data_IF_793594140679
#
_entry.id   IF_793594140679
#
_cell.length_a   1.000
_cell.length_b   1.000
_cell.length_c   1.000
_cell.angle_alpha   90.00
_cell.angle_beta   90.00
_cell.angle_gamma   90.00
#
_symmetry.space_group_name_H-M   'P 1'
#
loop_
_entity.id
_entity.type
_entity.pdbx_description
1 polymer ?
#
# COMPACT_ATOMS: atom_id res chain seq x y z
N UNK A 1 -56.34 -65.18 -0.40
CA UNK A 1 -56.20 -64.62 -1.65
C UNK A 1 -54.62 -64.45 -1.74
N UNK A 2 -53.98 -64.86 -3.00
CA UNK A 2 -53.66 -64.33 -4.13
C UNK A 2 -53.80 -63.24 -4.45
N UNK A 3 -52.92 -62.24 -4.81
CA UNK A 3 -51.56 -62.50 -5.62
C UNK A 3 -50.97 -61.33 -5.95
N UNK A 4 -49.66 -61.93 -6.52
CA UNK A 4 -48.25 -61.40 -7.08
C UNK A 4 -48.38 -60.43 -8.07
N UNK A 5 -47.74 -59.68 -8.91
CA UNK A 5 -47.25 -58.59 -9.71
C UNK A 5 -47.59 -57.37 -9.16
N UNK A 6 -46.44 -56.46 -9.69
CA UNK A 6 -45.93 -56.03 -11.19
C UNK A 6 -44.90 -55.05 -10.96
N UNK A 7 -43.29 -55.48 -11.29
CA UNK A 7 -42.91 -54.56 -12.27
C UNK A 7 -42.23 -53.28 -12.18
N UNK A 8 -40.78 -53.18 -11.85
CA UNK A 8 -40.39 -51.85 -12.25
C UNK A 8 -40.69 -51.62 -13.61
N UNK A 9 -40.03 -50.00 -13.48
CA UNK A 9 -40.28 -48.84 -14.45
C UNK A 9 -38.96 -47.97 -14.14
N UNK A 10 -38.24 -48.83 -15.19
CA UNK A 10 -36.83 -47.83 -15.81
C UNK A 10 -37.40 -46.97 -16.45
N UNK A 11 -37.29 -45.99 -16.72
CA UNK A 11 -36.79 -44.84 -17.36
C UNK A 11 -37.08 -43.65 -16.80
N UNK A 12 -35.66 -42.80 -16.88
CA UNK A 12 -36.04 -41.09 -17.08
C UNK A 12 -34.43 -40.50 -15.78
N UNK A 13 -33.45 -40.04 -16.02
CA UNK A 13 -32.44 -39.91 -16.32
C UNK A 13 -33.11 -38.29 -16.27
N UNK A 14 -32.49 -37.47 -15.35
CA UNK A 14 -31.88 -36.43 -15.49
C UNK A 14 -30.74 -36.75 -14.87
N UNK A 15 -29.17 -36.63 -15.04
CA UNK A 15 -27.91 -36.02 -14.79
C UNK A 15 -28.22 -35.18 -14.07
N UNK A 16 -28.19 -34.67 -13.05
CA UNK A 16 -28.33 -33.17 -12.47
C UNK A 16 -26.87 -33.25 -12.86
N UNK A 17 -26.04 -32.93 -13.48
CA UNK A 17 -24.59 -32.63 -13.64
C UNK A 17 -24.20 -31.58 -12.67
N UNK A 18 -24.40 -31.56 -11.31
CA UNK A 18 -23.37 -31.29 -10.11
C UNK A 18 -22.14 -31.17 -11.12
N UNK A 19 -21.92 -30.09 -11.65
CA UNK A 19 -20.54 -29.41 -12.54
C UNK A 19 -19.91 -29.18 -11.09
N UNK A 20 -19.52 -29.91 -10.23
CA UNK A 20 -18.54 -29.38 -8.95
C UNK A 20 -17.54 -28.55 -9.88
N UNK A 21 -17.93 -27.41 -9.78
CA UNK A 21 -16.75 -26.62 -10.26
C UNK A 21 -15.07 -26.93 -9.36
N UNK A 22 -14.08 -27.57 -9.77
CA UNK A 22 -13.40 -26.92 -8.74
C UNK A 22 -13.06 -25.63 -8.68
N UNK A 23 -12.88 -25.23 -6.68
CA UNK A 23 -12.18 -23.92 -6.64
C UNK A 23 -11.29 -24.09 -7.44
N UNK A 24 -11.53 -22.87 -8.27
CA UNK A 24 -10.10 -22.87 -9.05
C UNK A 24 -8.93 -22.37 -7.93
N UNK A 25 -7.82 -22.85 -7.83
CA UNK A 25 -6.69 -23.39 -7.12
C UNK A 25 -5.97 -22.66 -8.56
N UNK A 26 -5.53 -21.30 -8.74
CA UNK A 26 -5.15 -20.32 -9.53
C UNK A 26 -3.74 -19.48 -9.24
N UNK A 27 -3.37 -20.58 -7.78
CA UNK A 27 -2.55 -19.69 -6.80
C UNK A 27 -0.44 -19.98 -7.30
N UNK A 28 -0.93 -21.15 -7.86
CA UNK A 28 0.71 -21.65 -7.75
C UNK A 28 1.53 -21.15 -8.82
N UNK A 29 1.28 -20.35 -9.95
CA UNK A 29 2.17 -19.65 -11.00
C UNK A 29 1.85 -18.42 -10.51
N UNK A 30 1.33 -17.74 -9.70
CA UNK A 30 1.52 -16.20 -9.28
C UNK A 30 2.11 -16.70 -8.27
N UNK A 31 2.31 -17.19 -7.07
CA UNK A 31 2.83 -17.23 -5.64
C UNK A 31 4.47 -17.58 -6.10
N UNK A 32 4.97 -18.38 -7.29
CA UNK A 32 6.48 -18.19 -7.35
C UNK A 32 6.87 -16.83 -7.91
N UNK A 33 6.17 -16.01 -8.71
CA UNK A 33 6.87 -14.73 -9.09
C UNK A 33 6.50 -13.90 -7.74
N UNK A 34 6.07 -13.70 -6.89
CA UNK A 34 6.38 -13.06 -5.75
C UNK A 34 7.54 -13.38 -4.99
N UNK A 35 7.72 -14.42 -4.81
CA UNK A 35 9.00 -15.07 -4.29
C UNK A 35 10.00 -14.88 -5.44
N UNK A 36 10.05 -14.88 -6.37
CA UNK A 36 10.73 -14.76 -7.00
C UNK A 36 11.54 -12.97 -6.92
N UNK A 37 10.55 -12.18 -6.79
CA UNK A 37 10.58 -10.67 -6.59
C UNK A 37 11.54 -10.75 -5.20
N UNK A 38 10.83 -11.29 -4.04
CA UNK A 38 11.40 -11.21 -2.21
C UNK A 38 12.70 -11.36 -2.67
N UNK A 39 13.10 -12.65 -3.14
CA UNK A 39 14.46 -13.06 -3.59
C UNK A 39 15.21 -11.70 -3.89
N UNK A 40 14.86 -11.45 -5.49
CA UNK A 40 15.91 -10.24 -5.64
C UNK A 40 15.88 -8.87 -4.65
N UNK A 41 15.29 -8.70 -3.35
CA UNK A 41 14.51 -7.36 -2.96
C UNK A 41 15.88 -7.77 -1.88
N UNK A 42 15.74 -8.84 -1.23
CA UNK A 42 16.62 -9.40 -0.47
C UNK A 42 18.23 -9.41 -0.82
N UNK A 43 18.25 -9.79 -1.76
CA UNK A 43 19.83 -9.67 -2.87
C UNK A 43 20.18 -7.86 -3.26
N UNK A 44 19.10 -7.05 -3.38
CA UNK A 44 19.47 -5.71 -3.81
C UNK A 44 19.93 -4.88 -2.51
N UNK A 45 19.05 -5.70 -0.85
CA UNK A 45 19.08 -5.04 0.19
C UNK A 45 20.60 -5.03 0.66
N UNK A 46 21.27 -6.68 0.57
CA UNK A 46 22.08 -7.35 1.35
C UNK A 46 23.35 -6.31 0.51
N UNK A 47 23.14 -5.36 -1.01
CA UNK A 47 24.15 -4.63 -1.99
C UNK A 47 23.69 -3.33 -1.66
N UNK A 48 23.22 -3.06 -0.48
CA UNK A 48 22.85 -1.64 -0.25
C UNK A 48 21.99 -0.97 -1.35
N UNK A 49 21.58 -1.41 -2.13
CA UNK A 49 20.25 -1.08 -3.45
C UNK A 49 19.74 -0.67 -2.87
N UNK A 50 18.94 0.26 -1.99
CA UNK A 50 17.81 0.55 -1.35
C UNK A 50 16.83 0.96 -2.57
N UNK A 51 17.11 1.68 -3.28
CA UNK A 51 16.39 2.75 -4.17
C UNK A 51 16.07 1.41 -5.14
N UNK A 52 16.49 0.87 -5.81
CA UNK A 52 16.70 -0.11 -6.49
C UNK A 52 15.09 -1.41 -6.12
N UNK A 53 15.90 -1.50 -4.63
CA UNK A 53 14.71 -2.37 -4.15
C UNK A 53 13.24 -2.36 -3.96
N UNK A 54 13.32 -0.36 -3.31
CA UNK A 54 12.15 -0.26 -3.35
C UNK A 54 11.44 -0.14 -4.43
N UNK A 55 11.73 0.07 -5.33
CA UNK A 55 10.91 0.25 -6.89
C UNK A 55 10.61 -1.43 -7.56
N UNK A 56 11.38 -2.19 -7.29
CA UNK A 56 10.79 -3.93 -7.23
C UNK A 56 9.58 -3.65 -6.22
N UNK A 57 9.74 -3.24 -5.27
CA UNK A 57 8.76 -3.54 -4.15
C UNK A 57 7.34 -3.34 -4.54
N UNK A 58 7.42 -1.75 -4.79
CA UNK A 58 6.35 -1.21 -5.44
C UNK A 58 5.70 -1.85 -7.29
N UNK A 59 6.58 -2.67 -7.73
CA UNK A 59 6.41 -3.90 -9.03
C UNK A 59 5.61 -4.89 -8.28
N UNK A 60 6.38 -5.22 -7.25
CA UNK A 60 5.81 -6.49 -6.57
C UNK A 60 4.34 -6.49 -5.94
N UNK A 61 3.94 -5.23 -5.32
CA UNK A 61 2.86 -4.67 -4.98
C UNK A 61 1.58 -5.04 -5.73
N UNK A 62 2.09 -4.92 -7.09
CA UNK A 62 1.11 -5.34 -8.39
C UNK A 62 0.66 -6.47 -8.92
N UNK A 63 1.81 -7.61 -8.30
CA UNK A 63 1.48 -9.33 -8.02
C UNK A 63 0.32 -9.33 -7.08
N UNK A 64 -0.45 -10.59 -7.92
CA UNK A 64 -1.12 -11.57 -6.72
C UNK A 64 -0.81 -12.16 -6.02
N UNK A 65 -0.68 -12.01 -4.76
CA UNK A 65 -0.55 -12.35 -3.54
C UNK A 65 -1.14 -12.99 -2.40
N UNK A 66 -0.70 -13.92 -1.66
CA UNK A 66 -1.35 -14.22 -0.51
C UNK A 66 -0.84 -13.43 0.53
N UNK A 67 -1.48 -13.73 1.96
CA UNK A 67 -1.40 -12.75 3.22
C UNK A 67 0.04 -13.53 3.23
N UNK A 68 0.99 -14.30 3.24
CA UNK A 68 2.32 -14.33 3.69
C UNK A 68 3.36 -13.63 2.55
N UNK A 69 3.27 -13.63 1.08
CA UNK A 69 3.52 -12.83 0.39
C UNK A 69 3.43 -11.28 0.68
N UNK A 70 2.35 -10.65 1.44
CA UNK A 70 1.99 -9.37 1.86
C UNK A 70 2.63 -8.82 2.81
N UNK A 71 2.87 -9.67 3.84
CA UNK A 71 3.40 -9.71 5.32
C UNK A 71 5.04 -9.79 5.03
N UNK A 72 5.75 -10.52 4.02
CA UNK A 72 7.52 -10.22 3.94
C UNK A 72 7.35 -8.90 3.13
N UNK A 73 6.47 -8.70 2.10
CA UNK A 73 6.51 -7.27 1.14
C UNK A 73 6.40 -6.24 1.89
N UNK A 74 5.68 -6.26 3.06
CA UNK A 74 5.58 -4.95 4.28
C UNK A 74 6.59 -5.19 5.07
N UNK A 75 7.03 -5.88 5.60
CA UNK A 75 8.61 -6.20 6.25
C UNK A 75 9.56 -5.56 5.28
N UNK A 76 9.49 -6.08 3.93
CA UNK A 76 11.02 -5.54 3.34
C UNK A 76 11.09 -4.14 3.21
N UNK A 77 9.51 -3.34 3.06
CA UNK A 77 9.18 -2.43 2.55
C UNK A 77 9.61 -1.41 3.51
N UNK A 78 8.76 -1.34 4.88
CA UNK A 78 9.84 -0.92 6.28
C UNK A 78 11.46 -0.73 6.55
N UNK A 79 12.26 -2.44 6.35
CA UNK A 79 13.09 -2.15 6.40
C UNK A 79 14.01 -1.45 5.21
N UNK A 80 13.57 -1.05 3.88
CA UNK A 80 14.27 -0.54 2.69
C UNK A 80 14.11 0.95 3.20
N UNK A 81 12.85 1.23 3.72
CA UNK A 81 12.59 2.44 4.07
C UNK A 81 12.81 3.48 5.12
N UNK A 82 12.84 2.32 6.40
CA UNK A 82 13.97 2.87 7.24
C UNK A 82 15.72 3.39 6.71
N UNK A 83 16.11 2.13 5.93
CA UNK A 83 17.45 2.38 5.74
C UNK A 83 17.64 3.89 5.26
N UNK A 84 17.13 3.93 4.20
CA UNK A 84 16.55 5.00 3.66
C UNK A 84 15.86 6.61 4.51
N UNK A 85 16.03 6.53 5.75
CA UNK A 85 15.95 7.39 6.35
C UNK A 85 14.35 8.08 6.68
N UNK A 86 13.23 7.02 5.52
CA UNK A 86 11.77 7.27 5.70
C UNK A 86 10.98 6.71 6.74
N UNK A 87 11.65 7.09 8.17
CA UNK A 87 10.53 6.63 9.13
C UNK A 87 9.29 6.38 9.19
N UNK A 88 8.36 7.60 8.82
CA UNK A 88 7.22 7.39 9.06
C UNK A 88 5.85 6.83 7.89
N UNK A 89 6.64 6.44 6.43
CA UNK A 89 6.32 5.38 5.76
C UNK A 89 7.17 3.91 6.35
N UNK A 90 8.22 4.13 6.84
CA UNK A 90 8.64 2.87 7.35
C UNK A 90 7.64 2.28 8.34
N UNK A 91 6.96 3.12 9.50
CA UNK A 91 6.29 2.77 10.55
C UNK A 91 5.34 2.16 9.53
N UNK A 92 4.33 2.52 8.63
CA UNK A 92 3.11 2.62 7.76
C UNK A 92 3.06 1.06 7.75
N UNK A 93 4.56 0.46 6.52
CA UNK A 93 4.65 -0.65 6.26
C UNK A 93 5.03 -1.51 7.56
N UNK A 94 5.52 -1.63 8.62
CA UNK A 94 5.85 -2.26 9.54
C UNK A 94 4.73 -2.43 10.30
N UNK A 95 3.68 -1.42 11.12
CA UNK A 95 2.45 -1.56 11.03
C UNK A 95 1.71 -2.58 10.42
N UNK A 96 1.27 -2.49 9.08
CA UNK A 96 1.00 -3.12 7.94
C UNK A 96 0.52 -4.77 8.32
N UNK A 97 2.11 -5.01 8.28
CA UNK A 97 2.96 -6.32 8.68
C UNK A 97 2.39 -6.97 9.69
N UNK A 98 2.66 -6.34 10.95
CA UNK A 98 2.02 -6.64 12.34
C UNK A 98 0.69 -7.02 13.11
N UNK A 99 -0.24 -5.85 11.68
CA UNK A 99 -1.64 -6.15 12.02
C UNK A 99 -1.86 -7.15 11.33
N UNK A 100 -1.58 -7.72 10.11
CA UNK A 100 -2.41 -9.09 9.21
C UNK A 100 -1.25 -10.24 10.33
N UNK A 101 -0.11 -10.10 10.87
CA UNK A 101 0.78 -10.91 11.87
C UNK A 101 1.59 -10.55 12.47
N UNK A 102 0.78 -10.24 14.13
CA UNK A 102 1.56 -9.64 15.58
C UNK A 102 2.86 -10.30 15.69
N UNK A 103 2.78 -11.48 15.44
CA UNK A 103 4.48 -12.55 15.31
C UNK A 103 5.40 -12.67 14.45
N UNK A 104 5.03 -11.71 13.47
CA UNK A 104 5.99 -11.74 12.39
C UNK A 104 7.58 -11.37 13.29
N UNK A 105 8.53 -11.60 12.46
CA UNK A 105 10.06 -11.58 12.61
C UNK A 105 10.40 -11.05 11.66
N UNK A 106 11.35 -10.17 11.49
CA UNK A 106 12.04 -9.55 10.12
C UNK A 106 13.10 -10.69 9.77
N UNK A 107 12.83 -10.39 8.13
CA UNK A 107 13.62 -11.73 7.58
C UNK A 107 14.73 -11.67 7.30
N UNK A 108 15.70 -11.33 7.64
CA UNK A 108 17.32 -10.94 7.59
C UNK A 108 17.78 -10.49 8.79
N UNK A 109 19.10 -10.67 8.82
CA UNK A 109 19.74 -9.92 9.85
C UNK A 109 20.08 -8.44 9.88
N UNK A 110 18.96 -7.33 9.99
CA UNK A 110 19.10 -5.96 9.34
C UNK A 110 20.14 -5.52 10.61
N UNK A 111 20.15 -3.99 10.55
CA UNK A 111 20.69 -3.14 11.17
C UNK A 111 20.43 -2.91 12.38
N UNK A 112 20.99 -2.61 13.63
CA UNK A 112 20.66 -2.41 15.08
C UNK A 112 19.28 -1.59 14.86
N UNK A 113 19.24 -0.68 14.46
CA UNK A 113 18.60 0.64 14.40
C UNK A 113 17.65 0.13 13.80
N UNK A 114 17.38 -0.64 12.89
CA UNK A 114 15.44 -1.08 11.97
C UNK A 114 15.15 -2.13 12.99
N UNK A 115 16.09 -3.06 13.48
CA UNK A 115 15.69 -3.96 14.71
C UNK A 115 14.51 -3.21 16.04
N UNK A 116 15.27 -1.89 16.36
CA UNK A 116 14.90 -1.07 17.78
C UNK A 116 13.45 -0.91 17.41
N UNK A 117 13.66 -0.44 15.64
CA UNK A 117 12.64 0.54 15.29
C UNK A 117 11.23 -0.03 15.02
N UNK A 118 11.56 -1.55 14.71
CA UNK A 118 10.24 -2.47 14.45
C UNK A 118 9.56 -2.94 15.63
N UNK A 119 10.81 -3.53 16.61
CA UNK A 119 10.33 -3.56 18.05
C UNK A 119 9.38 -2.93 18.78
N UNK A 120 9.87 -1.54 18.55
CA UNK A 120 9.09 -0.32 19.15
C UNK A 120 7.91 -0.20 18.55
N UNK A 121 7.29 -0.74 17.33
CA UNK A 121 6.05 -0.11 16.48
C UNK A 121 5.16 -1.90 16.78
N UNK A 122 6.02 -3.01 17.24
CA UNK A 122 5.18 -4.64 17.57
C UNK A 122 4.68 -3.89 18.96
N UNK A 123 5.28 -3.58 19.93
CA UNK A 123 4.69 -3.17 21.01
C UNK A 123 3.52 -2.33 21.05
N UNK A 124 3.63 -1.04 20.20
CA UNK A 124 2.58 -0.55 19.87
C UNK A 124 1.38 -0.79 19.69
N UNK A 125 1.49 -1.85 18.63
CA UNK A 125 0.36 -2.56 17.86
C UNK A 125 -0.18 -3.31 18.71
N UNK A 126 0.35 -4.33 19.65
CA UNK A 126 0.06 -5.20 20.65
C UNK A 126 -0.94 -4.54 21.62
N UNK A 127 0.46 -3.45 22.22
CA UNK A 127 -0.24 -2.53 22.97
C UNK A 127 -1.84 -1.78 22.88
N UNK A 128 -2.28 -1.39 21.51
CA UNK A 128 -3.59 -0.68 20.86
C UNK A 128 -4.49 -1.89 21.07
N UNK A 129 -3.80 -3.37 20.56
CA UNK A 129 -5.44 -4.50 21.04
C UNK A 129 -5.56 -4.50 22.06
N UNK A 130 -4.46 -4.62 22.88
CA UNK A 130 -5.61 -4.91 24.74
C UNK A 130 -6.36 -3.82 25.17
N UNK A 131 -6.15 -2.32 24.54
CA UNK A 131 -7.22 -1.19 24.78
C UNK A 131 -8.39 -1.05 24.09
N UNK A 132 -8.78 -2.33 23.36
CA UNK A 132 -10.47 -2.18 22.55
C UNK A 132 -11.19 -3.10 23.50
N UNK A 133 -11.71 -2.38 24.99
CA UNK A 133 -12.83 -2.87 25.91
C UNK A 133 -13.80 -2.96 24.56
N UNK A 134 -14.13 -4.35 24.51
CA UNK A 134 -15.88 -5.21 24.00
C UNK A 134 -17.19 -3.70 24.76
N UNK A 135 -18.03 -3.00 23.74
CA UNK A 135 -19.05 -2.68 24.36
C UNK A 135 -19.61 -3.24 25.10
N UNK A 136 -19.54 -2.74 26.65
CA UNK A 136 -20.62 -3.15 27.83
C UNK A 136 -22.09 -3.05 27.11
N UNK A 137 -23.15 -3.58 26.87
CA UNK A 137 -24.57 -3.61 26.71
C UNK A 137 -24.55 -3.21 28.66
N UNK A 138 -25.04 -1.74 28.40
CA UNK A 138 -25.68 -1.78 29.53
C UNK A 138 -26.94 -0.65 29.24
N UNK A 139 -28.46 -1.11 29.11
CA UNK A 139 -29.39 -0.70 29.18
C UNK A 139 -29.50 0.09 30.49
N UNK A 140 -30.87 0.88 30.43
CA UNK A 140 -31.04 1.60 31.64
C UNK A 140 -31.11 3.19 31.67
N UNK A 141 -31.87 3.95 31.32
CA UNK A 141 -32.90 4.19 31.62
C UNK A 141 -33.17 5.44 32.84
N UNK A 142 -33.50 6.83 33.21
CA UNK A 142 -34.33 7.76 32.67
C UNK A 142 -34.36 8.96 32.82
N UNK A 143 -35.06 9.67 32.04
CA UNK A 143 -35.48 10.80 32.18
C UNK A 143 -34.81 12.07 33.64
N UNK A 144 -34.44 13.25 33.17
CA UNK A 144 -35.18 14.40 33.83
C UNK A 144 -35.02 15.72 33.28
N UNK A 145 -36.11 16.57 33.72
CA UNK A 145 -36.96 17.61 33.05
C UNK A 145 -36.09 18.70 33.14
N UNK A 146 -36.80 19.80 31.98
CA UNK A 146 -36.80 21.31 32.16
C UNK A 146 -35.04 21.96 31.77
N UNK A 147 -35.24 23.02 31.53
CA UNK A 147 -36.04 24.10 31.06
C UNK A 147 -35.04 25.39 30.38
N UNK A 148 -35.68 25.64 29.45
CA UNK A 148 -35.09 26.70 28.63
C UNK A 148 -35.50 28.69 29.88
N UNK A 149 -33.74 28.92 29.77
CA UNK A 149 -33.90 30.15 29.82
C UNK A 149 -32.28 30.76 28.86
N UNK A 150 -33.46 31.30 27.80
CA UNK A 150 -33.08 32.56 27.05
C UNK A 150 -33.40 33.74 27.81
N UNK A 151 -32.09 34.68 28.04
CA UNK A 151 -31.74 35.77 28.41
C UNK A 151 -31.08 36.85 27.84
N UNK A 152 -31.45 37.31 27.03
CA UNK A 152 -31.46 38.41 26.09
C UNK A 152 -30.48 39.53 26.71
N UNK A 153 -29.63 40.37 25.73
CA UNK A 153 -29.31 41.22 25.43
C UNK A 153 -27.50 41.60 24.83
N UNK A 154 -28.41 42.44 23.35
CA UNK A 154 -26.96 42.46 22.28
C UNK A 154 -26.46 43.49 22.59
N UNK A 155 -25.14 43.96 22.30
CA UNK A 155 -24.94 45.22 22.02
C UNK A 155 -23.70 44.75 20.64
N UNK A 156 -24.13 45.47 19.42
CA UNK A 156 -23.23 45.95 18.41
C UNK A 156 -22.11 47.41 18.98
N UNK A 157 -21.14 47.08 18.40
CA UNK A 157 -20.55 48.03 18.02
C UNK A 157 -19.46 47.88 16.80
N UNK A 158 -19.29 48.16 15.67
CA UNK A 158 -18.14 48.77 14.93
C UNK A 158 -17.37 49.65 15.27
N UNK A 159 -16.40 50.22 15.27
CA UNK A 159 -15.74 51.16 14.25
C UNK A 159 -15.22 50.37 13.16
N UNK A 160 -14.87 50.45 11.97
CA UNK A 160 -14.29 51.37 10.40
C UNK A 160 -13.57 52.29 11.16
N UNK A 161 -12.25 51.95 10.97
CA UNK A 161 -11.96 53.32 10.35
C UNK A 161 -10.35 53.18 10.01
N UNK A 162 -9.95 52.99 8.75
CA UNK A 162 -9.18 54.31 7.82
C UNK A 162 -7.53 53.68 8.23
N UNK A 163 -6.42 53.38 6.98
CA UNK A 163 -6.70 53.68 5.43
C UNK A 163 -5.83 53.51 4.83
N UNK A 164 -6.05 52.61 3.34
CA UNK A 164 -5.45 52.72 2.40
C UNK A 164 -4.86 53.97 2.15
N UNK A 165 -4.00 54.54 1.62
CA UNK A 165 -3.62 53.96 0.02
C UNK A 165 -2.05 54.14 -0.13
N UNK A 166 -1.70 53.10 -1.14
CA UNK A 166 -0.38 53.16 -2.37
C UNK A 166 0.50 54.55 -2.28
N UNK A 167 1.13 54.14 -2.28
CA UNK A 167 2.54 55.33 -2.52
C UNK A 167 4.31 54.24 -2.99
N UNK A 168 4.54 54.41 -4.05
CA UNK A 168 4.72 54.86 -4.96
C UNK A 168 5.77 54.48 -6.43
N UNK A 169 5.65 54.21 -7.56
CA UNK A 169 6.20 54.26 -8.74
C UNK A 169 7.59 54.24 -8.34
N UNK A 170 8.00 53.15 -9.62
CA UNK A 170 8.35 53.30 -10.92
C UNK A 170 9.34 54.03 -11.23
N UNK A 171 10.44 53.57 -12.17
CA UNK A 171 11.18 53.01 -12.84
C UNK A 171 12.27 52.41 -13.59
N UNK A 172 12.06 51.06 -14.06
CA UNK A 172 12.63 51.07 -15.63
C UNK A 172 14.14 51.12 -15.71
N UNK A 173 15.06 50.49 -16.06
CA UNK A 173 15.89 50.04 -16.76
C UNK A 173 16.02 48.61 -17.27
N UNK A 174 15.07 47.94 -18.04
CA UNK A 174 15.69 48.23 -19.76
C UNK A 174 17.03 48.09 -20.34
N UNK A 175 16.87 47.19 -21.40
CA UNK A 175 17.55 46.96 -22.62
C UNK A 175 19.25 46.09 -22.42
N UNK A 176 19.42 45.83 -23.74
CA UNK A 176 19.33 44.14 -23.41
C UNK A 176 21.06 43.62 -24.35
N UNK A 177 21.19 42.64 -24.82
CA UNK A 177 22.48 42.42 -26.66
C UNK A 177 23.39 41.50 -25.54
N UNK A 178 24.02 40.54 -26.13
CA UNK A 178 23.86 39.70 -27.44
C UNK A 178 23.90 38.54 -26.90
N UNK A 179 23.05 37.29 -28.48
CA UNK A 179 23.92 36.16 -29.38
C UNK A 179 24.90 35.61 -28.73
N UNK A 180 25.01 34.07 -28.80
CA UNK A 180 24.82 33.54 -29.34
C UNK A 180 24.03 31.87 -28.93
N UNK A 181 22.87 31.65 -30.29
CA UNK A 181 22.56 30.22 -30.18
C UNK A 181 23.71 29.53 -31.09
N UNK A 182 24.69 28.30 -30.57
CA UNK A 182 25.03 27.34 -31.17
C UNK A 182 24.06 26.65 -32.35
N UNK A 183 23.90 26.69 -33.12
CA UNK A 183 23.29 26.15 -34.84
C UNK A 183 24.66 25.04 -35.60
N UNK A 184 24.18 24.08 -35.83
CA UNK A 184 24.60 23.32 -37.47
C UNK A 184 25.22 22.51 -36.65
N UNK A 185 25.54 21.20 -36.58
CA UNK A 185 24.45 20.15 -37.87
C UNK A 185 24.82 19.08 -37.99
N UNK A 186 24.35 17.87 -38.70
CA UNK A 186 24.03 16.71 -38.30
C UNK A 186 25.13 15.56 -39.10
N UNK A 187 25.20 14.78 -38.76
CA UNK A 187 25.80 13.32 -39.12
C UNK A 187 24.94 12.11 -38.69
N UNK A 188 24.52 11.16 -39.52
CA UNK A 188 24.34 9.82 -39.98
C UNK A 188 24.82 8.66 -39.25
N UNK A 189 24.05 7.45 -39.24
CA UNK A 189 24.69 6.48 -39.27
C UNK A 189 25.89 5.68 -40.02
N UNK A 190 26.22 4.82 -39.13
CA UNK A 190 26.25 4.04 -40.17
C UNK A 190 25.93 2.60 -39.18
N UNK A 191 25.05 1.64 -39.98
CA UNK A 191 24.87 0.21 -40.12
C UNK A 191 25.79 -0.72 -39.96
N UNK A 192 26.42 -1.59 -38.80
CA UNK A 192 27.00 -2.60 -39.04
C UNK A 192 26.13 -3.90 -38.53
N UNK A 193 25.36 -4.77 -39.51
CA UNK A 193 24.96 -5.93 -38.96
C UNK A 193 26.39 -7.04 -38.80
N UNK A 194 26.58 -7.83 -37.83
CA UNK A 194 27.13 -8.58 -37.56
C UNK A 194 26.10 -9.90 -37.50
N UNK A 195 26.13 -10.31 -39.22
CA UNK A 195 26.07 -11.97 -39.14
C UNK A 195 27.35 -12.65 -39.07
N UNK A 196 27.39 -14.59 -39.00
CA UNK A 196 27.88 -15.05 -38.82
C UNK A 196 28.63 -15.57 -37.36
N UNK A 197 28.23 -16.91 -36.95
CA UNK A 197 29.10 -18.11 -37.50
C UNK A 197 28.17 -19.22 -37.05
N UNK A 198 27.79 -20.47 -37.64
CA UNK A 198 26.84 -21.61 -37.90
C UNK A 198 28.18 -22.62 -37.80
N UNK A 199 28.00 -23.30 -36.57
CA UNK A 199 28.59 -24.95 -36.61
C UNK A 199 27.88 -25.78 -36.27
N UNK A 200 27.56 -26.87 -36.42
CA UNK A 200 28.66 -27.87 -36.76
C UNK A 200 28.84 -28.58 -37.58
#
# INVERSE_FOLDING_TARGET
>A
MRHSFWKSFLVGFPCLALVVLPPAVGHAEDDDKIWDAVYEISQLYEKLEYEQAFTLIQGARRLPRGVDGEVTLSLYEGIILCEMGLLGPSRAAFREALLMRPGAELPEDVAPKVALFFEAIRLEVTGQKAVVPAPSEEEEEEEDDEETEEQDGPVQVHPEQQTAPVSEKRPVQAVPEKQSPSTVVPAELPVTASSVTASP
#
